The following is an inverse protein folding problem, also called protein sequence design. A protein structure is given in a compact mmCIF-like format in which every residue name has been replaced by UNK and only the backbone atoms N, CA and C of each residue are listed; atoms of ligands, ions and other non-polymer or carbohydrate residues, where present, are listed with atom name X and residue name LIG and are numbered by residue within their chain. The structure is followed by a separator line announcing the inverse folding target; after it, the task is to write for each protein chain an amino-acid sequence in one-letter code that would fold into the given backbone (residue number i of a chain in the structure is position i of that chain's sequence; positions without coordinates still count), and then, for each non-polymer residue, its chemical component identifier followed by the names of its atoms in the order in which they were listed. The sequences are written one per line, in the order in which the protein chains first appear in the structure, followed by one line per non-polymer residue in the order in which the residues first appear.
data_IF_304929688064
#
_entry.id   IF_304929688064
#
_cell.length_a   1.000
_cell.length_b   1.000
_cell.length_c   1.000
_cell.angle_alpha   90.00
_cell.angle_beta   90.00
_cell.angle_gamma   90.00
#
_symmetry.space_group_name_H-M   'P 1'
#
loop_
_entity.id
_entity.type
_entity.pdbx_description
1 polymer ?
#
# COMPACT_ATOMS: atom_id res chain seq x y z
N UNK A 1 0.42 49.63 40.88
CA UNK A 1 1.77 49.31 40.27
C UNK A 1 2.04 48.11 39.55
N UNK A 2 1.74 48.13 38.14
CA UNK A 2 2.04 46.90 37.60
C UNK A 2 3.30 46.65 37.18
N UNK A 3 3.47 45.07 37.09
CA UNK A 3 4.24 43.90 36.40
C UNK A 3 4.04 42.78 36.52
N UNK A 4 3.79 41.98 35.67
CA UNK A 4 4.36 42.04 34.24
C UNK A 4 4.79 40.49 34.09
N UNK A 5 3.80 39.71 33.59
CA UNK A 5 4.30 38.52 33.32
C UNK A 5 3.28 37.98 31.86
N UNK A 6 4.53 37.63 30.72
CA UNK A 6 3.58 37.53 29.52
C UNK A 6 3.32 35.59 29.57
N UNK A 7 1.66 35.88 29.42
CA UNK A 7 0.80 34.53 29.62
C UNK A 7 0.98 34.05 28.04
N UNK A 8 1.86 32.73 27.52
CA UNK A 8 1.76 32.55 26.24
C UNK A 8 0.46 31.57 26.06
N UNK A 9 -0.18 32.14 25.29
CA UNK A 9 -1.52 31.10 24.69
C UNK A 9 -1.24 30.57 23.98
N UNK A 10 -1.71 29.41 23.67
CA UNK A 10 -1.62 28.40 22.68
C UNK A 10 -2.20 28.71 21.25
N UNK A 11 -1.57 29.20 20.51
CA UNK A 11 -1.85 29.40 19.16
C UNK A 11 -2.81 28.66 18.54
N UNK A 12 -4.26 29.23 18.29
CA UNK A 12 -5.19 28.53 17.91
C UNK A 12 -5.36 27.71 16.12
N UNK A 13 -5.67 26.93 16.12
CA UNK A 13 -5.12 26.13 14.80
C UNK A 13 -5.30 27.19 13.24
N UNK A 14 -4.30 27.01 12.93
CA UNK A 14 -4.08 27.24 11.38
C UNK A 14 -5.33 26.60 10.77
N UNK A 15 -6.68 27.21 10.34
CA UNK A 15 -7.80 26.62 9.50
C UNK A 15 -6.89 27.13 8.25
N UNK A 16 -6.70 25.61 7.74
CA UNK A 16 -6.58 26.15 6.17
C UNK A 16 -7.54 26.82 5.35
N UNK A 17 -7.78 27.93 5.43
CA UNK A 17 -8.63 28.26 4.43
C UNK A 17 -8.69 28.01 2.74
N UNK A 18 -8.83 26.90 2.15
CA UNK A 18 -8.90 26.80 0.78
C UNK A 18 -9.44 28.21 0.03
N UNK A 19 -8.34 28.63 -0.77
CA UNK A 19 -8.71 29.85 -1.66
C UNK A 19 -9.82 29.28 -2.77
N UNK A 20 -10.50 30.12 -3.00
CA UNK A 20 -11.24 30.15 -4.25
C UNK A 20 -11.45 29.51 -5.89
N UNK A 21 -9.89 29.69 -5.81
CA UNK A 21 -9.07 28.91 -6.47
C UNK A 21 -9.05 27.76 -6.65
N UNK A 22 -8.43 26.73 -4.96
CA UNK A 22 -8.56 25.66 -5.27
C UNK A 22 -9.48 25.03 -5.01
N UNK A 23 -10.65 25.69 -4.96
CA UNK A 23 -12.11 24.85 -4.62
C UNK A 23 -12.94 24.53 -6.42
N UNK A 24 -12.54 26.00 -7.33
CA UNK A 24 -12.72 26.28 -8.86
C UNK A 24 -11.60 25.19 -9.52
N UNK A 25 -10.90 24.86 -9.45
CA UNK A 25 -9.73 23.85 -9.34
C UNK A 25 -10.17 22.37 -9.59
N UNK A 26 -10.52 21.89 -7.94
CA UNK A 26 -11.31 20.52 -7.54
C UNK A 26 -12.52 20.19 -8.29
N UNK A 27 -13.50 21.58 -8.23
CA UNK A 27 -14.72 21.17 -8.98
C UNK A 27 -14.42 21.17 -10.16
N UNK A 28 -14.09 21.84 -11.12
CA UNK A 28 -13.25 21.28 -12.44
C UNK A 28 -12.99 20.60 -12.83
N UNK A 29 -11.96 19.48 -11.82
CA UNK A 29 -11.57 18.26 -11.97
C UNK A 29 -12.54 17.34 -11.64
N UNK A 30 -13.35 17.63 -10.41
CA UNK A 30 -14.42 16.32 -10.96
C UNK A 30 -15.46 16.86 -11.86
N UNK A 31 -15.77 17.74 -12.07
CA UNK A 31 -16.91 17.69 -13.33
C UNK A 31 -16.47 17.00 -14.42
N UNK A 32 -14.97 17.30 -14.41
CA UNK A 32 -14.58 16.57 -15.97
C UNK A 32 -14.35 15.46 -15.81
N UNK A 33 -13.62 14.57 -14.41
CA UNK A 33 -13.68 13.10 -14.23
C UNK A 33 -15.18 12.45 -14.38
N UNK A 34 -16.65 13.19 -14.32
CA UNK A 34 -18.02 12.79 -13.95
C UNK A 34 -18.55 12.82 -15.53
N UNK A 35 -18.10 13.96 -16.06
CA UNK A 35 -18.08 14.32 -17.85
C UNK A 35 -17.69 13.07 -18.57
N UNK A 36 -16.53 12.73 -18.16
CA UNK A 36 -15.81 11.73 -18.92
C UNK A 36 -16.04 10.32 -18.82
N UNK A 37 -16.27 9.86 -17.08
CA UNK A 37 -17.05 8.82 -16.77
C UNK A 37 -18.58 8.21 -17.50
N UNK A 38 -19.06 9.61 -17.44
CA UNK A 38 -20.71 9.57 -18.35
C UNK A 38 -21.08 9.29 -19.67
N UNK A 39 -19.38 10.49 -20.30
CA UNK A 39 -19.56 10.19 -21.87
C UNK A 39 -18.99 8.86 -22.16
N UNK A 40 -18.31 7.95 -21.46
CA UNK A 40 -17.79 6.78 -21.43
C UNK A 40 -18.71 5.64 -21.53
N UNK A 41 -19.52 5.76 -20.09
CA UNK A 41 -20.36 5.17 -20.12
C UNK A 41 -21.35 5.02 -20.96
N UNK A 42 -21.86 6.05 -21.54
CA UNK A 42 -22.78 5.91 -22.90
C UNK A 42 -22.17 5.70 -24.00
N UNK A 43 -20.62 5.70 -24.19
CA UNK A 43 -20.42 5.17 -25.53
C UNK A 43 -20.00 3.87 -25.46
N UNK A 44 -19.69 2.82 -24.23
CA UNK A 44 -19.68 1.81 -23.93
C UNK A 44 -20.61 0.27 -24.27
N UNK A 45 -20.53 -0.01 -25.00
CA UNK A 45 -21.23 -0.46 -26.21
C UNK A 45 -21.82 -1.69 -25.46
N UNK A 46 -23.04 -1.89 -24.85
CA UNK A 46 -23.63 -2.28 -23.72
C UNK A 46 -23.53 -3.99 -24.16
N UNK A 47 -23.26 -4.52 -25.30
CA UNK A 47 -24.06 -5.26 -26.06
C UNK A 47 -23.77 -7.09 -25.47
N UNK A 48 -22.34 -6.99 -24.45
CA UNK A 48 -22.26 -8.38 -23.78
C UNK A 48 -21.55 -7.83 -22.69
N UNK A 49 -21.69 -8.36 -21.24
CA UNK A 49 -21.10 -8.26 -19.97
C UNK A 49 -19.50 -8.96 -20.19
N UNK A 50 -19.33 -9.53 -21.28
CA UNK A 50 -17.92 -10.21 -21.08
C UNK A 50 -17.03 -8.95 -21.70
N UNK A 51 -17.45 -8.14 -22.36
CA UNK A 51 -16.69 -7.27 -23.14
C UNK A 51 -16.53 -6.10 -21.99
N UNK A 52 -17.52 -5.85 -21.27
CA UNK A 52 -17.56 -4.57 -19.98
C UNK A 52 -16.37 -5.01 -19.14
N UNK A 53 -16.23 -6.75 -18.97
CA UNK A 53 -15.50 -6.98 -17.73
C UNK A 53 -13.81 -7.16 -18.23
N UNK A 54 -13.32 -7.86 -19.34
CA UNK A 54 -12.37 -8.44 -20.04
C UNK A 54 -11.96 -7.56 -20.90
N UNK A 55 -12.32 -6.15 -21.01
CA UNK A 55 -11.63 -5.30 -21.74
C UNK A 55 -11.00 -6.14 -23.34
N UNK A 56 -12.10 -6.51 -24.10
CA UNK A 56 -11.66 -7.18 -25.41
C UNK A 56 -10.02 -8.46 -25.40
N UNK A 57 -9.90 -8.94 -23.96
CA UNK A 57 -9.16 -9.86 -23.92
C UNK A 57 -7.65 -9.17 -24.75
N UNK A 58 -7.28 -8.45 -24.70
CA UNK A 58 -6.04 -7.28 -25.43
C UNK A 58 -4.67 -7.86 -24.45
N UNK A 59 -4.96 -7.83 -23.16
CA UNK A 59 -4.05 -7.29 -22.42
C UNK A 59 -2.90 -8.48 -22.31
N UNK A 60 -1.35 -7.54 -22.73
CA UNK A 60 -0.24 -8.17 -22.57
C UNK A 60 0.49 -8.60 -21.54
N UNK A 61 1.52 -8.98 -21.14
CA UNK A 61 2.02 -9.71 -19.84
C UNK A 61 2.59 -8.76 -19.06
N UNK A 62 2.93 -7.59 -19.10
CA UNK A 62 3.86 -6.88 -18.18
C UNK A 62 2.77 -5.75 -17.88
N UNK A 63 2.03 -5.60 -18.19
CA UNK A 63 1.02 -4.15 -17.47
C UNK A 63 0.38 -5.24 -16.53
N UNK A 64 -0.25 -6.97 -17.21
CA UNK A 64 -0.54 -7.61 -16.01
C UNK A 64 -0.30 -7.41 -14.69
N UNK A 65 1.09 -7.59 -15.11
CA UNK A 65 1.88 -7.77 -13.71
C UNK A 65 1.93 -6.75 -13.04
N UNK A 66 1.98 -5.28 -13.54
CA UNK A 66 2.17 -3.91 -12.94
C UNK A 66 0.97 -3.33 -12.35
N UNK A 67 -0.48 -4.61 -12.85
CA UNK A 67 -1.75 -4.27 -12.26
C UNK A 67 -1.91 -4.90 -11.78
N UNK A 68 -1.42 -6.42 -11.06
CA UNK A 68 -1.50 -7.08 -9.82
C UNK A 68 -0.37 -6.30 -8.73
N UNK A 69 0.52 -5.73 -9.17
CA UNK A 69 1.31 -5.04 -7.81
C UNK A 69 0.56 -3.97 -7.53
N UNK A 70 -0.03 -2.81 -8.50
CA UNK A 70 -0.25 -1.33 -7.73
C UNK A 70 -2.23 -1.59 -7.45
N UNK A 71 -2.65 -3.23 -7.50
CA UNK A 71 -3.84 -3.42 -6.93
C UNK A 71 -3.54 -3.56 -5.41
N UNK A 72 -2.21 -3.67 -4.56
CA UNK A 72 -2.37 -4.37 -3.55
C UNK A 72 -1.32 -2.93 -3.09
N UNK A 73 -0.30 -2.68 -3.67
CA UNK A 73 0.48 -1.33 -3.11
C UNK A 73 -0.22 -0.23 -3.49
N UNK A 74 -1.00 0.00 -1.28
CA UNK A 74 -1.52 1.31 -1.36
C UNK A 74 -0.70 1.81 -0.63
N UNK A 75 -0.88 3.35 -0.17
CA UNK A 75 -0.20 3.76 0.89
C UNK A 75 -0.88 3.13 2.50
N UNK A 76 -1.96 2.49 2.78
CA UNK A 76 -2.11 1.44 3.87
C UNK A 76 -0.75 0.66 4.05
N UNK A 77 -0.18 0.05 2.94
CA UNK A 77 0.96 -0.94 2.58
C UNK A 77 2.16 0.01 3.45
N UNK A 78 2.62 1.63 2.88
CA UNK A 78 3.77 1.66 3.30
C UNK A 78 3.70 2.31 4.52
N UNK A 79 2.60 2.80 5.09
CA UNK A 79 2.19 2.85 6.72
C UNK A 79 2.49 1.71 7.49
N UNK A 80 1.85 1.06 7.23
CA UNK A 80 1.55 -0.64 7.94
C UNK A 80 3.59 -1.31 8.07
N UNK A 81 3.39 -1.74 6.46
CA UNK A 81 4.95 -2.63 6.32
C UNK A 81 5.97 -1.68 7.28
N UNK A 82 6.21 -0.49 6.99
CA UNK A 82 7.08 0.20 7.19
C UNK A 82 6.93 0.10 8.64
N UNK A 83 5.81 0.50 9.36
CA UNK A 83 5.95 0.63 10.79
C UNK A 83 5.63 -0.82 11.17
N UNK A 84 4.92 -2.09 10.46
CA UNK A 84 5.93 -3.13 11.38
C UNK A 84 7.25 -3.35 11.49
N UNK A 85 8.06 -3.15 9.96
CA UNK A 85 9.25 -3.55 9.46
C UNK A 85 10.24 -2.60 11.18
N UNK A 86 9.20 -1.16 11.45
CA UNK A 86 10.20 -0.51 12.25
C UNK A 86 10.32 -0.90 13.82
N UNK A 87 9.05 -1.65 13.94
CA UNK A 87 8.84 -2.28 14.97
C UNK A 87 9.81 -3.19 15.34
N UNK A 88 9.48 -4.43 14.03
CA UNK A 88 9.50 -6.16 14.38
C UNK A 88 10.82 -6.66 13.60
N UNK A 89 11.04 -5.47 12.81
CA UNK A 89 12.69 -5.96 12.17
C UNK A 89 12.05 -6.54 10.68
N UNK A 90 12.63 -7.60 9.53
CA UNK A 90 13.01 -7.69 8.54
C UNK A 90 11.83 -9.18 8.35
N UNK A 91 11.41 -9.51 9.33
CA UNK A 91 10.72 -11.02 8.81
C UNK A 91 9.41 -10.33 8.64
N UNK A 92 8.67 -9.01 8.56
CA UNK A 92 7.76 -9.24 7.80
C UNK A 92 8.00 -8.89 6.52
N UNK A 93 8.83 -8.85 5.83
CA UNK A 93 9.01 -9.01 4.12
C UNK A 93 8.75 -10.56 4.38
N UNK A 94 8.45 -11.36 4.87
CA UNK A 94 7.87 -12.80 5.20
C UNK A 94 6.24 -12.62 4.29
N UNK A 95 5.26 -11.93 4.24
CA UNK A 95 4.16 -11.04 3.86
C UNK A 95 4.32 -11.20 2.55
N UNK A 96 5.16 -10.16 1.73
CA UNK A 96 6.06 -9.91 0.61
C UNK A 96 5.86 -11.08 -0.36
N UNK A 97 6.80 -11.84 -0.09
CA UNK A 97 8.00 -13.02 -0.46
C UNK A 97 6.56 -14.31 -0.34
N UNK A 98 5.92 -14.34 0.45
CA UNK A 98 4.91 -15.46 0.70
C UNK A 98 3.93 -15.73 -0.50
N UNK A 99 3.55 -13.97 -0.70
CA UNK A 99 2.78 -13.79 -1.79
C UNK A 99 3.60 -13.91 -3.36
N UNK A 100 4.44 -14.27 -3.50
CA UNK A 100 5.44 -14.35 -4.77
C UNK A 100 5.38 -15.81 -5.42
N UNK A 101 5.08 -16.34 -4.72
CA UNK A 101 5.07 -18.20 -5.12
C UNK A 101 3.64 -18.44 -5.11
N UNK A 102 2.81 -17.35 -4.51
CA UNK A 102 1.10 -17.84 -4.57
C UNK A 102 0.98 -17.58 -5.92
N UNK A 103 1.87 -16.10 -6.46
CA UNK A 103 1.12 -15.61 -7.84
C UNK A 103 1.80 -15.97 -8.79
N UNK A 104 2.56 -17.59 -8.48
CA UNK A 104 3.32 -18.17 -9.65
C UNK A 104 2.03 -19.14 -9.38
N UNK A 105 1.24 -19.72 -8.14
CA UNK A 105 0.14 -20.70 -8.42
C UNK A 105 -0.64 -20.13 -9.17
N UNK A 106 -1.38 -18.69 -8.86
CA UNK A 106 -2.28 -18.31 -9.61
C UNK A 106 -1.91 -18.31 -11.41
N UNK A 107 -0.96 -18.02 -11.67
CA UNK A 107 -0.75 -18.26 -12.94
C UNK A 107 -0.67 -19.42 -13.82
N UNK A 108 -0.48 -21.07 -13.05
CA UNK A 108 -0.33 -22.16 -13.44
C UNK A 108 -1.26 -22.98 -12.80
N UNK A 109 -1.85 -23.06 -12.03
CA UNK A 109 -2.82 -23.18 -11.12
C UNK A 109 -4.36 -23.12 -11.66
N UNK A 110 -4.32 -21.31 -11.25
CA UNK A 110 -5.90 -21.12 -11.02
C UNK A 110 -6.35 -20.34 -12.03
N UNK A 111 -5.63 -19.79 -13.26
CA UNK A 111 -5.89 -19.25 -14.01
C UNK A 111 -6.33 -19.71 -15.27
N UNK A 112 -5.90 -20.64 -15.31
CA UNK A 112 -5.97 -22.58 -16.45
C UNK A 112 -7.80 -22.78 -16.18
N UNK A 113 -7.90 -23.00 -14.62
CA UNK A 113 -8.81 -23.51 -14.18
C UNK A 113 -10.39 -22.28 -14.57
N UNK A 114 -10.03 -21.60 -13.90
CA UNK A 114 -10.83 -19.95 -14.38
C UNK A 114 -11.02 -20.29 -15.82
N UNK A 115 -10.15 -20.20 -16.66
CA UNK A 115 -10.67 -20.07 -18.11
C UNK A 115 -11.17 -21.10 -18.74
N UNK A 116 -10.86 -22.02 -18.47
CA UNK A 116 -11.28 -23.63 -18.98
C UNK A 116 -12.77 -23.64 -18.46
N UNK A 117 -13.13 -23.12 -17.22
CA UNK A 117 -14.27 -23.01 -16.65
C UNK A 117 -15.26 -21.67 -17.44
N UNK A 118 -14.74 -21.04 -18.01
CA UNK A 118 -15.44 -19.98 -19.00
C UNK A 118 -16.66 -18.68 -17.94
N UNK A 119 -16.03 -18.72 -16.84
CA UNK A 119 -16.13 -17.84 -15.62
C UNK A 119 -15.13 -16.55 -15.56
N UNK A 120 -16.20 -15.41 -15.22
CA UNK A 120 -15.45 -13.93 -15.25
C UNK A 120 -15.30 -13.47 -13.80
N UNK A 121 -16.30 -14.31 -12.98
CA UNK A 121 -16.24 -13.83 -11.68
C UNK A 121 -15.84 -14.94 -10.84
N UNK A 122 -15.12 -15.14 -9.40
CA UNK A 122 -15.37 -15.31 -8.75
C UNK A 122 -16.69 -16.66 -7.82
N UNK A 123 -17.55 -15.39 -7.64
CA UNK A 123 -18.68 -15.95 -7.43
C UNK A 123 -19.81 -16.64 -8.30
N UNK A 124 -19.49 -16.64 -9.50
CA UNK A 124 -19.75 -17.63 -10.58
C UNK A 124 -18.85 -18.73 -10.77
N UNK A 125 -17.97 -18.70 -10.71
CA UNK A 125 -16.93 -19.72 -10.23
C UNK A 125 -17.54 -20.54 -9.20
N UNK A 126 -18.17 -20.55 -8.00
CA UNK A 126 -18.24 -21.13 -6.98
C UNK A 126 -19.94 -21.58 -7.47
N UNK A 127 -20.60 -20.94 -8.21
CA UNK A 127 -22.26 -21.15 -8.09
C UNK A 127 -21.96 -22.48 -9.40
N UNK A 128 -21.05 -22.15 -10.07
CA UNK A 128 -21.08 -23.62 -10.98
C UNK A 128 -20.64 -24.92 -10.15
N UNK A 129 -19.36 -24.47 -9.45
CA UNK A 129 -19.08 -25.60 -8.85
C UNK A 129 -19.38 -26.59 -7.61
N UNK A 130 -20.38 -25.77 -6.44
CA UNK A 130 -21.25 -25.75 -5.59
C UNK A 130 -22.66 -26.10 -6.06
N UNK A 131 -22.73 -25.70 -6.94
CA UNK A 131 -24.34 -25.59 -7.37
C UNK A 131 -24.93 -24.56 -6.27
N UNK A 132 -26.64 -23.58 -6.78
CA UNK A 132 -27.01 -23.12 -6.29
C UNK A 132 -26.84 -21.63 -5.73
N UNK A 133 -27.80 -20.81 -6.34
CA UNK A 133 -27.69 -19.78 -6.07
C UNK A 133 -27.55 -18.90 -5.35
N UNK A 134 -27.85 -19.47 -3.72
CA UNK A 134 -27.70 -19.14 -2.26
C UNK A 134 -26.34 -18.88 -2.03
N UNK A 135 -24.85 -19.66 -2.53
CA UNK A 135 -23.64 -19.29 -2.45
C UNK A 135 -23.18 -18.55 -3.03
N UNK A 136 -23.59 -18.09 -3.95
CA UNK A 136 -23.11 -17.14 -4.96
C UNK A 136 -23.75 -15.65 -4.32
N UNK A 137 -25.33 -15.85 -3.70
CA UNK A 137 -25.12 -14.46 -3.16
C UNK A 137 -24.78 -14.08 -1.98
N UNK A 138 -24.14 -15.32 -1.13
CA UNK A 138 -23.56 -14.98 0.23
C UNK A 138 -22.21 -14.85 -0.05
N UNK A 139 -21.53 -15.18 -1.30
CA UNK A 139 -20.33 -14.80 -1.07
C UNK A 139 -20.07 -13.37 -1.89
N UNK A 140 -21.03 -13.00 -2.13
CA UNK A 140 -21.27 -11.92 -3.21
C UNK A 140 -21.09 -10.84 -2.00
N UNK A 141 -22.24 -10.96 -1.43
CA UNK A 141 -22.55 -9.67 0.15
C UNK A 141 -21.29 -9.99 0.88
N UNK A 142 -20.84 -11.08 1.25
CA UNK A 142 -19.67 -10.72 2.34
C UNK A 142 -18.72 -10.54 1.90
N UNK A 143 -18.24 -10.68 0.29
CA UNK A 143 -17.28 -10.25 -0.49
C UNK A 143 -17.01 -8.68 -0.08
N UNK A 144 -18.60 -8.06 -0.82
CA UNK A 144 -18.81 -6.66 -1.12
C UNK A 144 -18.50 -6.27 0.58
N UNK A 145 -19.11 -6.44 1.72
CA UNK A 145 -19.02 -6.07 2.68
C UNK A 145 -18.04 -6.16 3.20
N UNK A 146 -17.17 -7.00 3.22
CA UNK A 146 -15.59 -6.87 3.65
C UNK A 146 -14.25 -5.85 2.65
N UNK A 147 -15.08 -5.57 1.71
CA UNK A 147 -14.47 -4.81 0.69
C UNK A 147 -14.76 -3.48 1.03
N UNK A 148 -16.29 -2.70 1.23
CA UNK A 148 -16.39 -1.94 2.05
C UNK A 148 -15.89 -1.40 3.05
N UNK A 149 -15.67 -2.19 3.83
CA UNK A 149 -15.34 -2.07 5.36
C UNK A 149 -13.88 -2.32 5.93
N UNK A 150 -13.01 -3.05 4.81
CA UNK A 150 -11.60 -2.52 5.00
C UNK A 150 -10.72 -2.19 3.79
N UNK A 151 -11.24 -2.62 2.54
CA UNK A 151 -10.67 -1.92 1.68
C UNK A 151 -10.56 -0.27 1.37
N UNK A 152 -12.29 0.17 1.08
CA UNK A 152 -12.43 1.35 1.10
C UNK A 152 -12.40 2.24 2.52
N UNK A 153 -12.62 1.46 3.70
CA UNK A 153 -12.14 2.19 4.56
C UNK A 153 -10.66 2.74 4.89
N UNK A 154 -9.71 1.94 4.42
CA UNK A 154 -8.48 1.76 4.67
C UNK A 154 -7.97 3.36 3.35
N UNK A 155 -8.12 2.98 2.23
CA UNK A 155 -8.09 3.65 0.97
C UNK A 155 -8.45 5.17 1.32
N UNK A 156 -9.82 5.27 1.82
CA UNK A 156 -10.50 6.28 2.86
C UNK A 156 -9.55 7.15 3.33
N UNK A 157 -9.42 6.83 4.74
CA UNK A 157 -8.59 7.14 6.04
C UNK A 157 -7.50 7.57 4.90
N UNK A 158 -6.54 7.02 4.72
CA UNK A 158 -5.29 7.18 3.93
C UNK A 158 -5.56 8.19 2.61
N UNK A 159 -6.49 8.38 2.37
CA UNK A 159 -6.89 9.46 1.55
C UNK A 159 -7.26 10.88 1.88
N UNK A 160 -7.98 11.26 3.17
CA UNK A 160 -8.56 12.07 3.82
C UNK A 160 -7.35 12.27 4.73
N UNK A 161 -5.67 11.87 5.10
CA UNK A 161 -4.77 12.30 5.65
C UNK A 161 -4.15 12.80 4.65
N UNK A 162 -4.47 12.66 3.08
CA UNK A 162 -3.82 13.19 2.32
C UNK A 162 -4.11 14.43 1.78
N UNK A 163 -5.70 14.49 1.76
CA UNK A 163 -6.02 16.03 1.14
C UNK A 163 -5.91 17.25 1.88
N UNK A 164 -5.59 16.30 3.30
CA UNK A 164 -4.94 17.53 4.26
C UNK A 164 -3.47 18.32 3.90
N UNK A 165 -2.76 17.32 2.57
CA UNK A 165 -1.86 17.49 2.51
C UNK A 165 -1.31 18.23 1.49
N UNK A 166 -2.04 18.32 0.70
CA UNK A 166 -1.78 17.95 -1.10
C UNK A 166 -2.02 19.70 -1.42
N UNK A 167 -1.37 20.16 -2.04
CA UNK A 167 -1.64 21.07 -3.22
C UNK A 167 -1.49 21.06 -4.22
N UNK A 168 -2.21 21.55 -5.32
CA UNK A 168 -2.71 21.52 -6.67
C UNK A 168 -1.70 21.31 -7.90
N UNK A 169 -1.13 20.36 -7.95
CA UNK A 169 -0.18 19.41 -9.09
C UNK A 169 -0.65 18.13 -9.63
N UNK A 170 -0.23 18.00 -10.99
CA UNK A 170 -0.20 17.18 -12.13
C UNK A 170 0.19 15.96 -11.58
N UNK A 171 -0.54 14.94 -11.74
CA UNK A 171 -0.87 13.36 -11.54
C UNK A 171 0.61 13.02 -11.83
N UNK A 172 0.45 13.00 -13.47
CA UNK A 172 1.47 12.02 -14.18
C UNK A 172 2.82 13.04 -13.57
N UNK A 173 3.11 13.75 -14.02
CA UNK A 173 4.52 14.14 -13.10
C UNK A 173 4.89 13.96 -11.73
N UNK A 174 3.71 13.39 -10.75
CA UNK A 174 3.78 13.23 -9.72
C UNK A 174 4.66 11.86 -9.56
N UNK A 175 3.74 11.03 -9.84
CA UNK A 175 3.88 9.59 -10.31
C UNK A 175 5.74 9.48 -10.44
N UNK A 176 5.73 10.02 -11.55
CA UNK A 176 7.70 9.84 -12.14
C UNK A 176 8.36 10.40 -11.04
N UNK A 177 8.53 11.14 -10.53
CA UNK A 177 8.78 12.06 -9.69
C UNK A 177 9.38 11.13 -8.63
N UNK A 178 8.04 11.45 -8.09
CA UNK A 178 7.89 10.16 -6.78
C UNK A 178 8.55 8.72 -6.85
N UNK A 179 8.75 7.92 -7.75
CA UNK A 179 9.55 6.89 -8.01
C UNK A 179 10.83 7.22 -7.92
N UNK A 180 11.13 8.29 -8.49
CA UNK A 180 12.59 8.86 -8.62
C UNK A 180 13.21 9.42 -7.26
N UNK A 181 12.21 9.97 -6.09
CA UNK A 181 12.38 10.42 -5.19
C UNK A 181 12.66 9.63 -4.01
N UNK A 182 11.66 8.34 -4.43
CA UNK A 182 11.75 7.27 -3.19
C UNK A 182 12.79 6.40 -3.50
N UNK A 183 13.59 6.45 -4.72
CA UNK A 183 15.01 5.75 -5.18
C UNK A 183 15.62 6.59 -4.52
N UNK A 184 15.78 7.68 -4.59
CA UNK A 184 16.76 8.42 -3.68
C UNK A 184 17.67 8.87 -2.48
N UNK A 185 15.94 8.70 -1.89
CA UNK A 185 16.02 8.81 -0.58
C UNK A 185 16.24 6.99 0.04
N UNK A 186 15.96 6.18 -0.43
CA UNK A 186 16.66 4.90 0.14
C UNK A 186 17.53 4.63 -0.13
N UNK A 187 18.31 5.03 -1.13
CA UNK A 187 19.69 5.13 -1.45
C UNK A 187 20.32 5.83 -0.55
N UNK A 188 20.24 7.41 -0.43
CA UNK A 188 20.68 8.41 0.99
C UNK A 188 20.34 7.77 2.44
N UNK A 189 19.18 7.05 2.72
CA UNK A 189 18.89 6.48 3.57
C UNK A 189 20.23 5.35 4.25
N UNK A 190 20.65 4.20 3.23
CA UNK A 190 21.28 3.20 3.57
C UNK A 190 23.14 3.88 3.54
N UNK A 191 22.96 5.09 2.57
CA UNK A 191 24.22 5.63 2.72
C UNK A 191 24.31 6.33 4.56
N UNK A 192 23.38 6.68 4.65
CA UNK A 192 23.47 7.46 5.63
C UNK A 192 23.57 6.82 7.59
N UNK A 193 22.96 5.25 7.36
CA UNK A 193 23.28 4.13 8.20
C UNK A 193 24.63 3.49 7.70
N UNK A 194 25.27 3.39 7.33
CA UNK A 194 26.61 2.55 6.64
C UNK A 194 26.23 1.64 6.00
N UNK A 195 25.21 1.56 5.29
CA UNK A 195 24.65 -0.02 4.25
C UNK A 195 23.90 -1.05 5.58
N UNK A 196 24.22 -2.54 4.95
CA UNK A 196 23.70 -3.23 5.78
C UNK A 196 24.10 -3.49 6.85
N UNK A 197 25.38 -3.56 6.96
CA UNK A 197 26.18 -4.17 8.29
C UNK A 197 26.32 -2.47 9.45
N UNK A 198 26.26 -1.19 8.54
CA UNK A 198 25.54 -0.21 9.94
C UNK A 198 23.98 0.19 10.07
N UNK A 199 23.38 -0.59 9.21
CA UNK A 199 21.65 -0.80 9.54
C UNK A 199 21.83 -1.98 10.66
N UNK A 200 22.62 -3.41 10.47
CA UNK A 200 22.83 -4.09 11.80
C UNK A 200 22.96 -3.78 13.38
N UNK A 201 24.04 -2.70 13.08
CA UNK A 201 24.59 -2.18 14.33
C UNK A 201 23.76 -1.58 14.70
N UNK A 202 23.33 0.11 13.88
CA UNK A 202 22.50 0.99 14.70
C UNK A 202 21.35 0.26 14.81
N UNK A 203 20.36 -0.53 14.30
CA UNK A 203 19.10 -1.21 15.07
C UNK A 203 19.26 -1.93 16.06
N UNK A 204 20.05 -2.58 16.31
CA UNK A 204 20.40 -2.73 17.76
C UNK A 204 20.50 -2.34 18.59
N UNK A 205 20.99 -1.10 18.63
CA UNK A 205 21.06 0.18 19.68
C UNK A 205 20.34 1.05 19.51
N UNK A 206 19.08 1.17 18.58
CA UNK A 206 17.85 1.84 18.51
C UNK A 206 16.89 2.11 19.39
N UNK A 207 17.37 2.44 20.71
CA UNK A 207 16.65 2.51 21.97
C UNK A 207 16.05 4.13 22.15
N UNK A 208 14.44 4.91 22.79
CA UNK A 208 14.71 5.97 22.72
C UNK A 208 15.19 5.92 24.45
N UNK A 209 15.64 7.56 24.09
CA UNK A 209 16.22 8.51 25.68
C UNK A 209 15.07 8.37 26.92
N UNK A 210 13.64 8.31 26.59
CA UNK A 210 12.25 8.79 27.34
C UNK A 210 12.11 6.89 27.37
N UNK A 211 12.17 6.21 28.57
CA UNK A 211 11.62 4.76 28.88
C UNK A 211 10.82 4.92 30.50
N UNK A 212 10.16 3.81 29.98
CA UNK A 212 9.05 3.17 30.71
C UNK A 212 9.98 2.19 31.79
N UNK A 213 10.04 2.14 33.26
CA UNK A 213 10.38 1.40 34.08
C UNK A 213 9.29 0.04 33.84
N UNK A 214 9.82 -1.04 33.73
CA UNK A 214 9.46 -2.44 34.03
C UNK A 214 8.64 -2.85 32.49
N UNK A 215 8.95 -2.40 31.38
CA UNK A 215 8.93 -2.71 30.17
C UNK A 215 10.17 -2.92 29.21
N UNK A 216 9.75 -4.11 28.13
CA UNK A 216 11.21 -4.07 27.54
C UNK A 216 10.52 -3.92 25.82
N UNK A 217 9.66 -2.86 26.03
CA UNK A 217 8.61 -2.51 24.30
C UNK A 217 9.88 -1.32 23.48
N UNK A 218 10.91 -0.97 24.36
CA UNK A 218 12.11 0.41 24.15
C UNK A 218 12.45 -0.40 23.29
N UNK A 219 13.13 -1.49 23.48
CA UNK A 219 14.05 -2.55 23.12
C UNK A 219 13.88 -3.22 21.85
N UNK A 220 14.74 -3.26 20.69
CA UNK A 220 14.63 -3.18 19.21
C UNK A 220 14.95 -5.17 19.43
N UNK A 221 14.06 -6.16 18.87
CA UNK A 221 13.98 -7.18 18.72
C UNK A 221 15.86 -7.80 18.49
N UNK A 222 16.58 -8.79 19.40
CA UNK A 222 17.42 -10.02 18.95
C UNK A 222 17.05 -10.51 17.85
N UNK A 223 16.30 -10.98 17.16
CA UNK A 223 15.68 -11.65 16.12
C UNK A 223 15.13 -11.07 14.50
N UNK A 224 15.57 -9.26 15.11
CA UNK A 224 15.27 -8.64 14.19
C UNK A 224 15.51 -8.78 12.52
N UNK A 225 16.60 -9.43 12.92
CA UNK A 225 16.99 -9.84 11.15
C UNK A 225 17.02 -11.22 10.87
N UNK A 226 16.27 -11.87 11.45
CA UNK A 226 15.89 -13.35 11.39
C UNK A 226 14.50 -13.30 10.40
N UNK A 227 14.65 -13.56 9.34
CA UNK A 227 13.06 -13.99 8.46
C UNK A 227 12.21 -15.17 9.04
N UNK A 228 13.38 -16.47 9.48
CA UNK A 228 12.43 -17.28 10.36
C UNK A 228 12.63 -16.98 12.00
N UNK A 229 11.62 -16.75 12.42
CA UNK A 229 11.43 -16.52 13.51
C UNK A 229 11.52 -17.82 14.24
N UNK A 230 10.99 -18.05 15.82
CA UNK A 230 11.17 -19.20 16.35
C UNK A 230 9.48 -19.74 16.16
N UNK A 231 9.49 -21.09 16.17
CA UNK A 231 8.16 -21.53 16.03
C UNK A 231 7.10 -21.38 16.97
N UNK A 232 7.77 -20.96 18.40
CA UNK A 232 6.19 -21.07 19.25
C UNK A 232 6.41 -19.44 20.26
N UNK A 233 7.49 -18.85 19.73
CA UNK A 233 8.07 -17.84 21.07
C UNK A 233 7.74 -16.33 19.89
N UNK A 234 8.21 -16.65 18.51
CA UNK A 234 8.26 -15.25 17.67
C UNK A 234 6.69 -14.56 17.48
N UNK A 235 6.77 -13.60 17.61
CA UNK A 235 5.68 -12.93 17.00
C UNK A 235 4.94 -13.02 15.60
N UNK A 236 6.14 -13.55 14.75
CA UNK A 236 5.64 -13.80 13.30
C UNK A 236 6.36 -15.65 12.81
N UNK A 237 5.83 -16.38 13.78
CA UNK A 237 6.44 -18.04 14.16
C UNK A 237 6.84 -18.41 12.17
N UNK A 238 7.56 -18.97 12.28
CA UNK A 238 8.23 -19.54 10.84
C UNK A 238 6.70 -20.58 10.42
N UNK A 239 6.58 -21.19 11.32
CA UNK A 239 5.20 -22.26 10.43
C UNK A 239 4.02 -21.23 9.89
N UNK A 240 3.86 -20.39 11.31
CA UNK A 240 2.48 -19.30 10.50
C UNK A 240 2.75 -18.49 9.36
N UNK A 241 4.33 -18.17 9.41
CA UNK A 241 4.47 -17.50 7.94
C UNK A 241 4.63 -17.86 6.31
N UNK A 242 4.91 -19.53 6.90
CA UNK A 242 4.57 -20.28 6.16
C UNK A 242 3.09 -20.90 5.39
N UNK A 243 2.66 -21.49 6.64
CA UNK A 243 1.47 -22.38 6.03
C UNK A 243 0.31 -21.33 6.10
N UNK A 244 0.48 -20.72 7.29
CA UNK A 244 -0.67 -19.53 8.04
C UNK A 244 -1.21 -18.45 6.74
N UNK A 245 0.20 -17.73 6.45
CA UNK A 245 -0.03 -16.65 5.57
C UNK A 245 0.08 -17.22 3.78
N UNK A 246 0.39 -18.52 3.50
CA UNK A 246 -0.41 -19.26 2.16
C UNK A 246 -1.99 -19.42 2.24
N UNK A 247 -2.47 -19.49 3.20
CA UNK A 247 -3.93 -19.06 3.01
C UNK A 247 -4.09 -18.22 2.69
N UNK A 248 -3.87 -17.03 3.39
CA UNK A 248 -4.12 -15.76 3.31
C UNK A 248 -3.78 -15.02 2.04
N UNK A 249 -2.77 -15.24 1.46
CA UNK A 249 -2.40 -15.32 0.35
C UNK A 249 -3.07 -15.91 -1.01
N UNK A 250 -2.97 -17.02 -0.63
CA UNK A 250 -4.10 -17.76 -1.51
C UNK A 250 -5.58 -16.89 -1.49
N UNK A 251 -6.28 -16.59 -0.33
CA UNK A 251 -6.96 -15.78 -0.77
C UNK A 251 -7.02 -14.19 -1.56
N UNK A 252 -5.55 -13.67 -1.11
CA UNK A 252 -6.05 -12.49 -1.64
C UNK A 252 -5.31 -12.72 -3.37
N UNK A 253 -4.41 -13.20 -3.43
CA UNK A 253 -4.31 -13.46 -5.12
C UNK A 253 -4.97 -14.10 -5.70
N UNK A 254 -5.27 -15.48 -5.23
CA UNK A 254 -6.25 -16.22 -6.18
C UNK A 254 -7.37 -16.24 -6.04
N UNK A 255 -8.35 -15.84 -5.30
CA UNK A 255 -10.18 -15.64 -5.22
C UNK A 255 -10.47 -14.71 -5.55
N UNK A 256 -9.97 -12.68 -4.61
CA UNK A 256 -10.44 -11.66 -5.21
C UNK A 256 -10.41 -11.37 -6.46
N UNK A 257 -12.07 -11.26 -6.49
CA UNK A 257 -12.28 -10.77 -7.85
C UNK A 257 -11.37 -10.08 -8.63
N UNK A 258 -11.12 -8.82 -7.72
CA UNK A 258 -10.32 -7.13 -8.54
C UNK A 258 -8.51 -8.40 -8.98
N UNK A 259 -8.03 -9.15 -8.89
CA UNK A 259 -6.68 -9.74 -8.83
C UNK A 259 -7.37 -10.65 -10.28
N UNK A 260 -8.38 -12.32 -10.17
CA UNK A 260 -8.58 -12.62 -11.10
C UNK A 260 -9.01 -12.00 -12.03
N UNK A 261 -9.84 -11.18 -12.14
CA UNK A 261 -10.52 -10.17 -13.44
C UNK A 261 -9.41 -9.93 -14.28
N UNK A 262 -8.29 -9.15 -12.92
CA UNK A 262 -7.03 -8.75 -13.95
C UNK A 262 -6.27 -10.29 -14.94
N UNK A 263 -5.83 -10.85 -14.38
CA UNK A 263 -5.44 -12.30 -15.15
C UNK A 263 -5.82 -13.06 -15.88
N UNK A 264 -7.58 -13.13 -15.95
CA UNK A 264 -8.60 -13.14 -17.38
C UNK A 264 -8.42 -12.37 -18.19
N UNK A 265 -8.09 -11.03 -18.16
CA UNK A 265 -8.27 -9.94 -19.35
C UNK A 265 -7.47 -10.24 -20.24
N UNK A 266 -6.21 -11.46 -19.85
CA UNK A 266 -4.85 -11.46 -20.71
C UNK A 266 -5.70 -12.24 -22.10
N UNK A 267 -4.47 -11.80 -23.47
CA UNK A 267 -4.64 -11.75 -24.53
C UNK A 267 -4.95 -13.92 -24.82
N UNK A 268 -3.82 -14.49 -24.35
CA UNK A 268 -3.12 -15.75 -24.17
C UNK A 268 -3.01 -16.35 -22.18
N UNK A 269 -2.69 -17.76 -22.74
CA UNK A 269 -2.68 -18.12 -21.24
C UNK A 269 -1.53 -17.58 -21.00
N UNK A 270 -0.14 -17.86 -22.09
CA UNK A 270 0.55 -17.69 -21.90
C UNK A 270 1.12 -16.40 -21.12
N UNK A 271 0.37 -15.12 -21.67
CA UNK A 271 0.41 -13.61 -20.94
C UNK A 271 -0.45 -13.47 -19.77
N UNK A 272 -0.94 -14.08 -19.28
CA UNK A 272 -2.18 -14.36 -17.60
C UNK A 272 -0.28 -14.59 -16.94
N UNK A 273 0.52 -16.01 -17.52
CA UNK A 273 1.70 -16.93 -16.78
C UNK A 273 2.29 -15.82 -16.50
N UNK A 274 3.16 -14.88 -18.24
CA UNK A 274 3.64 -13.96 -18.01
C UNK A 274 3.55 -12.86 -17.10
N UNK A 275 2.51 -12.51 -16.92
CA UNK A 275 1.88 -11.18 -15.97
C UNK A 275 1.84 -12.25 -14.35
N UNK A 276 1.34 -12.97 -13.84
CA UNK A 276 1.57 -13.37 -12.95
C UNK A 276 2.80 -13.72 -12.30
N UNK A 277 4.12 -14.21 -13.01
CA UNK A 277 5.36 -14.06 -12.82
C UNK A 277 6.04 -13.08 -12.54
N UNK A 278 5.79 -11.49 -13.65
CA UNK A 278 6.28 -10.61 -13.05
C UNK A 278 5.56 -10.09 -12.04
N UNK A 279 4.41 -10.11 -11.75
CA UNK A 279 3.64 -9.88 -10.56
C UNK A 279 4.68 -10.53 -9.13
N UNK A 280 4.86 -11.34 -9.02
CA UNK A 280 5.93 -12.63 -8.43
C UNK A 280 6.58 -11.79 -7.81
N UNK A 281 7.75 -11.58 -8.91
CA UNK A 281 9.25 -10.60 -9.28
C UNK A 281 8.55 -9.07 -8.39
N UNK A 282 7.76 -8.66 -8.79
CA UNK A 282 7.79 -7.06 -8.57
C UNK A 282 7.52 -7.54 -7.00
N UNK A 283 6.60 -8.30 -6.33
CA UNK A 283 6.21 -8.98 -4.73
C UNK A 283 7.51 -8.71 -4.22
N UNK A 284 8.39 -8.66 -4.63
CA UNK A 284 9.80 -8.98 -3.96
C UNK A 284 10.73 -7.91 -3.16
N UNK A 285 9.98 -6.68 -3.87
CA UNK A 285 10.83 -5.28 -4.15
C UNK A 285 10.29 -4.51 -2.45
N UNK A 286 9.04 -4.50 -2.32
CA UNK A 286 8.50 -3.93 -1.46
C UNK A 286 9.60 -4.27 0.19
N UNK A 287 10.20 -5.25 0.30
CA UNK A 287 11.10 -5.59 1.46
C UNK A 287 12.05 -4.17 0.99
N UNK A 288 12.79 -4.21 0.04
CA UNK A 288 13.78 -2.79 -0.28
C UNK A 288 13.35 -1.81 -0.09
N UNK A 289 12.34 -1.43 -0.73
CA UNK A 289 12.02 0.09 -0.73
C UNK A 289 10.92 0.44 0.62
N UNK A 290 10.23 -0.51 1.63
CA UNK A 290 9.51 0.12 2.30
C UNK A 290 9.64 -0.50 3.58
N UNK A 291 10.13 -2.38 4.05
CA UNK A 291 10.54 -2.84 5.30
C UNK A 291 11.61 -2.37 5.58
N UNK A 292 12.76 -2.02 4.86
CA UNK A 292 14.19 -1.84 5.00
C UNK A 292 14.20 -0.15 5.25
N UNK A 293 13.56 0.75 4.74
CA UNK A 293 13.12 2.25 5.02
C UNK A 293 12.81 2.02 6.58
N UNK A 294 11.80 1.31 6.93
CA UNK A 294 10.99 1.47 8.10
C UNK A 294 12.02 0.98 9.04
N UNK A 295 13.14 0.43 8.97
CA UNK A 295 14.06 -0.26 9.73
C UNK A 295 14.98 0.99 10.31
N UNK A 296 15.17 1.53 8.88
CA UNK A 296 16.35 2.50 8.57
C UNK A 296 15.80 4.11 9.69
N UNK A 297 14.65 4.08 9.50
CA UNK A 297 13.78 5.26 10.14
C UNK A 297 13.88 5.12 11.68
N UNK A 298 13.62 3.84 12.44
CA UNK A 298 14.49 3.27 13.39
C UNK A 298 15.41 3.71 14.16
N UNK A 299 16.35 3.27 13.31
CA UNK A 299 17.51 3.81 13.32
C UNK A 299 18.16 5.05 13.47
N UNK A 300 17.83 5.75 12.67
CA UNK A 300 18.20 7.19 12.58
C UNK A 300 17.26 8.09 13.79
N UNK A 301 15.86 7.69 13.88
CA UNK A 301 15.17 9.05 14.93
C UNK A 301 14.26 7.79 16.42
N UNK A 302 15.40 6.93 16.47
CA UNK A 302 14.60 6.30 17.91
C UNK A 302 13.69 7.13 19.08
N UNK A 303 13.91 8.33 19.38
CA UNK A 303 13.20 8.93 20.07
C UNK A 303 11.45 9.08 19.46
N UNK A 304 11.20 9.19 18.38
CA UNK A 304 10.08 9.31 17.99
C UNK A 304 9.54 8.15 17.23
N UNK A 305 10.37 7.48 16.55
CA UNK A 305 9.73 5.91 16.42
C UNK A 305 9.58 4.65 16.93
N UNK A 306 10.11 4.67 18.04
CA UNK A 306 10.23 3.74 19.29
C UNK A 306 9.95 4.57 20.42
N UNK A 307 9.19 5.33 20.41
CA UNK A 307 8.64 6.09 21.89
C UNK A 307 7.85 5.17 22.58
N UNK A 308 7.80 5.29 23.66
CA UNK A 308 7.01 4.37 25.01
C UNK A 308 6.10 4.96 25.48
N UNK A 309 7.11 6.37 26.13
CA UNK A 309 6.12 6.53 26.69
C UNK A 309 4.83 7.79 26.51
N UNK A 310 4.09 7.02 26.71
CA UNK A 310 2.37 7.94 26.68
C UNK A 310 2.15 9.30 26.10
N UNK A 311 3.01 9.91 26.96
CA UNK A 311 3.12 11.94 27.31
C UNK A 311 3.58 11.55 26.24
N UNK A 312 4.93 11.79 25.61
CA UNK A 312 5.98 11.92 24.57
C UNK A 312 5.07 11.07 23.17
N UNK A 313 4.59 10.37 23.32
CA UNK A 313 3.86 9.92 21.98
C UNK A 313 2.60 10.02 21.61
N UNK A 314 2.10 10.84 22.28
CA UNK A 314 0.85 12.17 22.14
C UNK A 314 1.13 13.23 21.61
N UNK A 315 2.53 13.36 21.56
CA UNK A 315 3.06 14.82 20.94
C UNK A 315 3.61 14.52 19.89
N UNK A 316 4.02 13.43 19.83
CA UNK A 316 4.80 13.09 18.76
C UNK A 316 3.81 12.59 17.52
N UNK A 317 3.07 11.89 18.06
CA UNK A 317 1.95 10.88 16.77
C UNK A 317 1.17 10.78 17.08
N UNK A 318 0.31 11.47 18.22
CA UNK A 318 -0.90 11.79 18.46
C UNK A 318 -1.63 10.64 19.04
N UNK A 319 -0.68 9.67 19.17
CA UNK A 319 -1.53 8.25 19.77
C UNK A 319 -0.46 7.37 21.15
N UNK A 320 -1.19 7.01 22.08
CA UNK A 320 -0.50 6.47 23.35
C UNK A 320 -0.13 5.35 23.23
N UNK A 321 -0.36 4.47 22.18
CA UNK A 321 -0.19 3.16 22.01
C UNK A 321 1.52 2.95 21.50
N UNK A 322 1.96 3.81 20.84
CA UNK A 322 3.26 4.02 20.02
C UNK A 322 3.02 4.50 18.76
N UNK A 323 4.02 5.01 18.00
CA UNK A 323 4.55 5.88 16.86
C UNK A 323 5.10 4.73 15.80
N UNK A 324 5.36 3.44 15.90
CA UNK A 324 5.90 2.50 14.51
C UNK A 324 5.42 3.41 13.34
N UNK A 325 4.25 4.00 13.05
CA UNK A 325 3.20 3.79 11.98
C UNK A 325 3.85 4.81 11.21
N UNK A 326 4.49 6.70 12.06
CA UNK A 326 5.27 7.10 11.52
C UNK A 326 6.79 6.69 10.95
N UNK A 327 7.30 6.00 11.11
CA UNK A 327 8.72 5.59 10.23
C UNK A 327 8.77 5.88 9.53
N UNK A 328 7.65 5.64 8.26
CA UNK A 328 7.98 5.79 7.07
C UNK A 328 8.31 7.08 6.39
N UNK A 329 6.76 7.83 6.97
CA UNK A 329 6.36 9.92 6.92
C UNK A 329 8.05 10.39 7.22
N UNK A 330 8.67 10.15 8.58
CA UNK A 330 9.11 10.57 9.27
C UNK A 330 10.26 10.36 8.84
N UNK A 331 11.09 9.44 7.95
CA UNK A 331 12.03 9.29 7.62
C UNK A 331 12.37 10.37 6.24
N UNK A 332 11.45 10.02 5.78
CA UNK A 332 10.56 11.07 4.29
C UNK A 332 10.92 12.40 4.16
N UNK A 333 10.24 13.12 5.61
CA UNK A 333 10.85 14.43 6.51
C UNK A 333 11.77 14.89 6.41
N UNK A 334 12.62 13.85 7.54
CA UNK A 334 13.89 14.60 7.65
C UNK A 334 14.83 14.28 6.63
N UNK A 335 14.58 13.10 5.93
CA UNK A 335 15.88 12.84 5.06
C UNK A 335 15.86 13.96 3.70
N UNK A 336 15.04 14.90 3.26
CA UNK A 336 14.72 15.62 2.43
C UNK A 336 15.23 17.14 2.85
N UNK A 337 15.51 17.95 2.20
CA UNK A 337 16.21 19.26 2.28
C UNK A 337 14.96 20.55 2.57
N UNK A 338 14.98 21.14 3.10
CA UNK A 338 13.63 22.05 3.49
C UNK A 338 13.02 22.58 2.33
N UNK A 339 11.92 22.35 1.61
CA UNK A 339 11.00 22.87 0.52
C UNK A 339 10.59 21.94 0.31
N UNK A 340 11.10 20.68 0.22
CA UNK A 340 11.10 19.44 -0.48
C UNK A 340 9.99 18.39 0.36
N UNK A 341 9.78 18.51 1.66
CA UNK A 341 9.35 17.53 2.32
C UNK A 341 7.84 17.35 2.60
N UNK A 342 6.88 18.42 2.23
CA UNK A 342 5.59 18.79 1.63
C UNK A 342 5.40 17.88 0.30
N UNK A 343 5.93 17.68 -0.74
CA UNK A 343 6.02 17.27 -1.82
C UNK A 343 5.89 15.51 -2.04
N UNK A 344 6.21 14.80 -0.88
CA UNK A 344 6.61 13.63 -0.46
C UNK A 344 5.14 13.39 0.04
N UNK A 345 5.14 13.64 0.98
CA UNK A 345 3.81 13.78 2.11
C UNK A 345 2.31 14.04 1.13
N UNK A 346 2.36 14.77 0.60
CA UNK A 346 1.59 14.95 -1.16
C UNK A 346 1.64 14.19 -2.42
N UNK A 347 2.58 13.24 -2.28
CA UNK A 347 2.34 12.22 -3.13
C UNK A 347 2.01 10.59 -2.87
N UNK A 348 2.65 10.41 -1.23
CA UNK A 348 2.04 8.72 -0.93
C UNK A 348 0.84 8.63 -0.98
N UNK A 349 -0.09 9.75 -0.53
CA UNK A 349 -1.74 9.27 -1.13
C UNK A 349 -2.13 9.70 -2.26
N UNK A 350 -1.46 9.94 -3.30
CA UNK A 350 -1.30 9.88 -4.34
C UNK A 350 -1.34 7.89 -5.10
N UNK A 351 -0.66 7.57 -4.34
CA UNK A 351 -0.76 6.58 -4.14
C UNK A 351 -2.00 5.43 -4.24
N UNK A 352 -2.43 6.20 -2.99
CA UNK A 352 -3.96 5.80 -2.76
C UNK A 352 -4.93 5.57 -3.97
N UNK A 353 -4.93 7.19 -4.74
CA UNK A 353 -5.78 7.53 -6.00
C UNK A 353 -4.83 6.17 -7.21
N UNK A 354 -3.88 6.00 -7.16
CA UNK A 354 -3.79 5.11 -8.15
C UNK A 354 -4.67 3.34 -7.23
N UNK A 355 -4.77 3.01 -6.55
CA UNK A 355 -5.50 1.99 -6.01
C UNK A 355 -6.92 2.06 -6.97
N UNK A 356 -7.11 3.32 -7.01
CA UNK A 356 -8.33 4.03 -7.77
C UNK A 356 -8.02 4.55 -9.21
N UNK A 357 -6.63 4.73 -9.41
CA UNK A 357 -5.94 4.47 -11.02
C UNK A 357 -4.76 3.76 -11.17
N UNK A 358 -5.18 2.44 -11.10
CA UNK A 358 -4.30 1.39 -11.69
C UNK A 358 -4.25 1.45 -13.18
N UNK A 359 -3.38 1.50 -14.04
CA UNK A 359 -3.45 1.76 -15.09
C UNK A 359 -4.09 0.76 -16.25
N UNK A 360 -5.32 -0.08 -15.99
CA UNK A 360 -5.96 -0.71 -16.75
C UNK A 360 -6.90 0.28 -17.51
N UNK A 361 -7.14 1.47 -17.18
CA UNK A 361 -7.58 2.84 -17.81
C UNK A 361 -6.64 3.17 -18.65
N UNK A 362 -5.38 3.28 -18.27
CA UNK A 362 -4.09 3.85 -18.87
C UNK A 362 -3.59 2.93 -20.31
N UNK A 363 -4.85 1.94 -20.69
CA UNK A 363 -5.12 0.76 -22.13
C UNK A 363 -6.23 1.51 -22.69
N UNK A 364 -6.76 1.87 -22.12
CA UNK A 364 -8.03 2.89 -22.75
C UNK A 364 -7.87 4.05 -23.68
N UNK A 365 -6.57 4.73 -23.20
CA UNK A 365 -5.91 5.60 -23.96
C UNK A 365 -4.87 5.49 -25.19
N UNK A 366 -4.35 4.27 -25.21
CA UNK A 366 -2.94 3.93 -26.34
C UNK A 366 -3.78 2.92 -27.64
N UNK A 367 -5.24 2.91 -27.35
CA UNK A 367 -5.94 2.23 -28.85
C UNK A 367 -7.22 3.03 -29.46
N UNK A 368 -6.73 4.58 -28.44
CA UNK A 368 -7.79 5.69 -29.29
C UNK A 368 -6.74 6.09 -30.56
N UNK A 369 -5.88 5.42 -30.82
CA UNK A 369 -5.23 5.68 -31.98
C UNK A 369 -5.02 4.50 -32.65
N UNK A 370 -5.97 3.40 -33.49
CA UNK A 370 -5.87 2.88 -34.77
C UNK A 370 -7.65 1.94 -34.43
#
# INVERSE_FOLDING_TARGET
MATGTPSVAPDAGQKFALEIADIAVIAVYFVFVVAVGIWSSIRANRGTVGGYFLAGRSMTWWPIGASLMSSNVGSGLFIGLAGTGAAGGIAVGGFEWNAAWVLIALGWIFVPVYIAAGVVTMPEYLRKRFGGQRIRIYMSVLSLVLYIFTKISTDIFSGALFIQVSLGWDLYVSTVLLLVVTAIYTIAGFEKVGWYEGLQEKYSHASPTLTVANTSCHLPRADAFHMFRDPVTGDLPWPGLIFGLTVLATWCWCTDQVIVQRSLSAKNLSHAKGGSVLGGYLKTMPMFFIVMPGMISRALFPDDVACVEPAACEVVCGARVGCSNIAYPKLVVELMPTGKSGFLLCRLGEQTLTVWDTEKDFRWARTCCS
#
